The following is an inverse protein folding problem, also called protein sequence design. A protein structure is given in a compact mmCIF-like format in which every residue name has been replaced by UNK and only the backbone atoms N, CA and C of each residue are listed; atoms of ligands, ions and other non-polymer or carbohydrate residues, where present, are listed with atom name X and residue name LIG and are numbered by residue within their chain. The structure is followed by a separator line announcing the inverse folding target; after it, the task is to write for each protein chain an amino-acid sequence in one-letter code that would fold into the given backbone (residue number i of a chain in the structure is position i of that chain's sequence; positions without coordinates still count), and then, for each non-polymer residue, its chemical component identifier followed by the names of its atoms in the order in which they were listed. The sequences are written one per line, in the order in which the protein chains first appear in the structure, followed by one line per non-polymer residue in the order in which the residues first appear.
data_IF_272413968531
#
_entry.id   IF_272413968531
#
_cell.length_a   1.000
_cell.length_b   1.000
_cell.length_c   1.000
_cell.angle_alpha   90.00
_cell.angle_beta   90.00
_cell.angle_gamma   90.00
#
_symmetry.space_group_name_H-M   'P 1'
#
loop_
_entity.id
_entity.type
_entity.pdbx_description
1 polymer ?
#
# COMPACT_ATOMS: atom_id res chain seq x y z
N UNK A 1 -12.21 8.42 -13.38
CA UNK A 1 -10.87 8.53 -12.10
C UNK A 1 -11.01 9.65 -11.49
N UNK A 2 -11.04 8.87 -9.86
CA UNK A 2 -11.42 9.70 -8.67
C UNK A 2 -10.20 10.14 -8.60
N UNK A 3 -9.53 11.66 -8.39
CA UNK A 3 -8.87 12.41 -8.27
C UNK A 3 -8.70 12.92 -7.19
N UNK A 4 -9.36 12.74 -6.25
CA UNK A 4 -9.14 13.16 -4.63
C UNK A 4 -7.64 12.39 -4.30
N UNK A 5 -6.81 12.70 -5.03
CA UNK A 5 -5.48 12.06 -5.38
C UNK A 5 -4.83 11.87 -3.50
N UNK A 6 -5.87 12.20 -1.99
CA UNK A 6 -4.76 12.11 -1.06
C UNK A 6 -6.08 11.28 -0.33
N UNK A 7 -5.81 10.04 0.25
CA UNK A 7 -6.80 8.82 1.26
C UNK A 7 -6.33 9.25 2.58
N UNK A 8 -5.30 9.11 3.02
CA UNK A 8 -4.86 9.27 4.65
C UNK A 8 -3.03 9.15 4.90
N UNK A 9 -2.84 10.24 6.17
CA UNK A 9 -1.83 9.81 6.72
C UNK A 9 -1.58 9.27 8.36
N UNK A 10 -0.35 9.19 8.65
CA UNK A 10 -0.01 8.44 10.22
C UNK A 10 1.22 8.62 10.35
N UNK A 11 1.98 9.36 11.55
CA UNK A 11 2.92 9.08 11.88
C UNK A 11 3.07 8.57 13.52
N UNK A 12 4.54 8.29 13.43
CA UNK A 12 4.72 7.62 14.64
C UNK A 12 5.93 8.59 15.27
N UNK A 13 5.82 8.91 16.86
CA UNK A 13 7.15 9.24 17.45
C UNK A 13 8.44 8.18 16.92
N UNK A 14 9.64 8.36 16.56
CA UNK A 14 10.71 7.30 16.80
C UNK A 14 10.75 6.77 15.41
N UNK A 15 10.83 5.53 15.38
CA UNK A 15 10.94 4.63 14.40
C UNK A 15 9.64 4.50 13.48
N UNK A 16 9.94 4.13 12.18
CA UNK A 16 8.02 3.74 11.99
C UNK A 16 8.77 2.31 11.04
N UNK A 17 8.14 1.19 11.75
CA UNK A 17 8.53 0.01 11.95
C UNK A 17 7.22 -0.89 11.43
N UNK A 18 7.58 -1.87 10.38
CA UNK A 18 6.61 -3.10 10.58
C UNK A 18 5.12 -2.92 11.31
N UNK A 19 4.96 -2.62 12.25
CA UNK A 19 3.78 -3.15 12.87
C UNK A 19 2.82 -1.89 13.26
N UNK A 20 3.82 -0.63 12.87
CA UNK A 20 3.22 0.67 12.82
C UNK A 20 2.96 0.69 11.40
N UNK A 21 3.22 0.23 10.40
CA UNK A 21 2.62 -0.03 9.17
C UNK A 21 1.74 -0.03 8.89
N UNK A 22 1.76 -1.81 9.45
CA UNK A 22 0.26 -2.87 9.31
C UNK A 22 -0.63 -2.26 10.06
N UNK A 23 -0.91 -1.56 10.91
CA UNK A 23 -2.03 -0.59 11.87
C UNK A 23 -2.19 0.20 11.14
N UNK A 24 -1.08 1.34 10.68
CA UNK A 24 -1.71 2.34 9.40
C UNK A 24 -2.43 2.23 8.19
N UNK A 25 -1.72 0.94 7.62
CA UNK A 25 -2.58 0.35 6.42
C UNK A 25 -4.14 -0.01 6.61
N UNK A 26 -3.61 -1.37 7.83
CA UNK A 26 -5.10 -1.60 8.28
C UNK A 26 -6.46 -0.73 8.71
N UNK A 27 -6.13 0.35 9.14
CA UNK A 27 -6.70 1.43 8.94
C UNK A 27 -7.48 2.11 8.47
N UNK A 28 -6.46 3.12 7.24
CA UNK A 28 -6.60 3.50 6.26
C UNK A 28 -7.12 3.68 4.97
N UNK A 29 -5.98 2.22 4.95
CA UNK A 29 -6.22 2.32 3.34
C UNK A 29 -6.88 0.55 3.29
N UNK A 30 -6.55 -0.40 4.02
CA UNK A 30 -7.22 -1.74 3.91
C UNK A 30 -9.30 -1.51 3.53
N UNK A 31 -10.08 -0.68 4.32
CA UNK A 31 -11.43 -0.35 4.24
C UNK A 31 -11.75 -0.10 2.95
N UNK A 32 -10.80 0.68 1.99
CA UNK A 32 -11.33 1.59 0.95
C UNK A 32 -10.72 0.81 -0.42
N UNK A 33 -10.38 -0.82 0.19
CA UNK A 33 -10.15 -1.64 -1.09
C UNK A 33 -11.22 -1.65 -1.85
N UNK A 34 -10.86 -2.17 -3.02
CA UNK A 34 -11.82 -3.29 -3.52
C UNK A 34 -11.90 -4.17 -4.46
N UNK A 35 -12.25 -5.03 -4.91
CA UNK A 35 -12.19 -6.16 -6.15
C UNK A 35 -11.47 -5.38 -7.49
N UNK A 36 -10.35 -6.09 -7.92
CA UNK A 36 -10.40 -5.37 -9.61
C UNK A 36 -11.67 -5.80 -10.29
N UNK A 37 -11.85 -5.07 -10.94
CA UNK A 37 -11.16 -4.03 -11.61
C UNK A 37 -11.84 -2.83 -11.39
N UNK A 38 -12.65 -2.59 -10.13
CA UNK A 38 -13.09 -1.91 -9.58
C UNK A 38 -12.06 -0.63 -9.19
N UNK A 39 -12.50 0.84 -9.23
CA UNK A 39 -11.40 1.91 -8.39
C UNK A 39 -10.97 1.58 -6.99
N UNK A 40 -9.66 1.31 -6.46
CA UNK A 40 -9.13 1.27 -5.29
C UNK A 40 -8.89 -0.03 -5.24
N UNK A 41 -8.65 -0.84 -6.59
CA UNK A 41 -8.46 -2.19 -6.57
C UNK A 41 -6.78 -2.53 -6.74
N UNK A 42 -6.12 -1.45 -6.73
CA UNK A 42 -4.36 -1.76 -6.92
C UNK A 42 -3.62 -1.24 -6.00
N UNK A 43 -3.02 -2.12 -5.33
CA UNK A 43 -2.02 -1.54 -4.31
C UNK A 43 -0.86 -1.34 -4.34
N UNK A 44 0.01 -0.27 -4.81
CA UNK A 44 1.42 -0.49 -5.30
C UNK A 44 2.37 -0.14 -3.85
N UNK A 45 3.40 -0.86 -4.12
CA UNK A 45 4.47 -0.12 -2.60
C UNK A 45 5.52 0.44 -3.41
N UNK A 46 6.47 0.63 -2.13
CA UNK A 46 8.12 0.20 -2.89
C UNK A 46 8.22 -1.07 -1.87
N UNK A 47 9.53 -1.49 -2.41
CA UNK A 47 10.14 -2.56 -2.23
C UNK A 47 11.06 -2.54 -1.00
N UNK A 48 10.26 -1.90 -0.02
CA UNK A 48 11.11 -1.61 1.68
C UNK A 48 10.50 -2.78 2.50
N UNK A 49 11.72 -3.59 3.13
CA UNK A 49 11.23 -4.65 3.65
C UNK A 49 9.99 -4.72 5.12
N UNK A 50 9.44 -3.58 5.43
CA UNK A 50 8.38 -3.34 6.38
C UNK A 50 7.22 -3.86 5.56
N UNK A 51 6.93 -3.45 4.11
CA UNK A 51 6.22 -4.19 3.20
C UNK A 51 6.44 -5.61 3.31
N UNK A 52 7.50 -6.07 3.21
CA UNK A 52 7.41 -7.89 3.13
C UNK A 52 6.96 -9.12 3.91
N UNK A 53 5.78 -9.09 4.05
CA UNK A 53 4.95 -9.83 4.84
C UNK A 53 4.06 -10.14 4.46
N UNK A 54 3.53 -11.45 5.10
CA UNK A 54 2.42 -12.56 4.54
C UNK A 54 1.20 -11.69 5.17
N UNK A 55 0.96 -11.29 6.25
CA UNK A 55 -0.25 -10.56 6.51
C UNK A 55 -0.63 -9.26 5.29
N UNK A 56 0.08 -8.62 5.12
CA UNK A 56 -0.17 -7.48 4.29
C UNK A 56 -0.94 -8.42 2.84
N UNK A 57 -0.05 -8.81 2.37
CA UNK A 57 -0.52 -9.54 0.89
C UNK A 57 -2.18 -10.52 1.06
N UNK A 58 -2.25 -11.44 2.27
CA UNK A 58 -3.59 -11.59 2.61
C UNK A 58 -4.55 -10.58 2.90
N UNK A 59 -3.91 -9.97 3.59
CA UNK A 59 -5.05 -8.31 3.92
C UNK A 59 -5.32 -7.89 2.38
N UNK A 60 -4.47 -7.26 1.49
CA UNK A 60 -5.17 -7.04 0.10
C UNK A 60 -5.64 -8.41 -0.73
N UNK A 61 -5.14 -9.28 -1.26
CA UNK A 61 -5.30 -10.38 -1.75
C UNK A 61 -7.27 -10.81 -1.27
N UNK A 62 -7.73 -10.31 0.41
CA UNK A 62 -8.58 -10.95 1.05
C UNK A 62 -10.07 -10.29 0.45
N UNK A 63 -9.20 -8.73 -0.34
CA UNK A 63 -10.48 -7.83 -1.11
C UNK A 63 -10.60 -7.91 -2.20
N UNK A 64 -10.09 -8.64 -3.07
CA UNK A 64 -9.75 -9.03 -4.25
C UNK A 64 -9.03 -8.23 -4.96
N UNK A 65 -8.24 -7.16 -4.17
CA UNK A 65 -7.28 -6.34 -4.76
C UNK A 65 -6.17 -7.32 -5.31
N UNK A 66 -5.35 -6.02 -5.94
CA UNK A 66 -3.73 -6.67 -6.58
C UNK A 66 -3.08 -5.94 -5.79
N UNK A 67 -2.23 -6.56 -5.42
CA UNK A 67 -0.16 -5.88 -4.78
C UNK A 67 0.75 -5.85 -5.72
N UNK A 68 1.17 -5.06 -5.89
CA UNK A 68 2.79 -4.72 -6.72
C UNK A 68 3.40 -4.18 -5.86
N UNK A 69 4.67 -4.58 -5.66
CA UNK A 69 5.75 -3.47 -4.95
C UNK A 69 6.63 -3.44 -6.36
N UNK A 70 7.28 -1.93 -6.44
CA UNK A 70 7.56 -1.38 -7.40
C UNK A 70 9.27 -1.45 -6.73
N UNK A 71 9.94 -1.93 -8.09
CA UNK A 71 11.52 -2.16 -8.40
C UNK A 71 12.45 -0.76 -8.35
N UNK A 72 13.26 -0.66 -6.92
CA UNK A 72 14.61 0.31 -7.21
C UNK A 72 14.39 0.45 -8.90
N UNK A 73 14.83 1.90 -8.97
CA UNK A 73 14.75 2.40 -11.02
C UNK A 73 13.77 2.67 -11.53
N UNK A 74 12.40 2.68 -10.91
CA UNK A 74 11.28 2.98 -12.06
C UNK A 74 11.88 5.15 -11.74
N UNK A 75 12.53 5.71 -10.99
CA UNK A 75 12.54 7.15 -11.05
C UNK A 75 13.78 7.42 -11.88
N UNK A 76 14.41 6.42 -12.63
CA UNK A 76 15.70 6.47 -14.04
C UNK A 76 15.50 6.49 -15.25
N UNK A 77 14.34 7.77 -15.72
CA UNK A 77 14.95 7.42 -17.59
C UNK A 77 14.95 9.32 -17.40
N UNK A 78 16.35 9.78 -17.38
CA UNK A 78 16.18 10.95 -18.19
C UNK A 78 15.96 10.70 -19.48
N UNK A 79 15.36 11.41 -20.34
CA UNK A 79 15.15 11.82 -21.69
C UNK A 79 16.81 12.25 -22.03
#
# INVERSE_FOLDING_TARGET
MDISGFIAWDTTPGRFDIIRFHEAFRKNVAPLLNPWPLPGSIVILDNAKIHMYKELEESVHSTGALLFFATLFASAQPN
#
